data_IF_743270583921
#
_entry.id   IF_743270583921
#
_cell.length_a   1.000
_cell.length_b   1.000
_cell.length_c   1.000
_cell.angle_alpha   90.00
_cell.angle_beta   90.00
_cell.angle_gamma   90.00
#
_symmetry.space_group_name_H-M   'P 1'
#
loop_
_entity.id
_entity.type
_entity.pdbx_description
1 polymer ?
#
# COMPACT_ATOMS: atom_id res chain seq x y z
N UNK A 1 33.46 -26.15 -38.77
CA UNK A 1 32.21 -26.51 -38.49
C UNK A 1 31.76 -26.31 -36.72
N UNK A 2 33.28 -26.23 -35.43
CA UNK A 2 33.32 -26.17 -34.70
C UNK A 2 32.51 -24.48 -34.03
N UNK A 3 33.19 -23.76 -35.17
CA UNK A 3 32.80 -22.27 -34.68
C UNK A 3 31.66 -21.56 -35.03
N UNK A 4 30.69 -22.22 -35.89
CA UNK A 4 29.46 -22.10 -36.06
C UNK A 4 28.31 -22.76 -34.79
N UNK A 5 28.95 -23.76 -34.54
CA UNK A 5 27.85 -24.41 -32.99
C UNK A 5 28.43 -23.45 -31.94
N UNK A 6 29.46 -22.87 -31.94
CA UNK A 6 29.98 -21.75 -30.78
C UNK A 6 28.44 -20.75 -30.80
N UNK A 7 28.42 -20.17 -32.01
CA UNK A 7 27.93 -18.73 -32.17
C UNK A 7 26.40 -19.37 -32.01
N UNK A 8 25.82 -20.39 -32.37
CA UNK A 8 24.19 -20.69 -32.22
C UNK A 8 24.44 -20.84 -30.49
N UNK A 9 25.30 -21.84 -29.71
CA UNK A 9 25.18 -21.94 -28.45
C UNK A 9 25.46 -20.74 -27.85
N UNK A 10 25.98 -19.62 -27.94
CA UNK A 10 26.07 -18.09 -27.55
C UNK A 10 25.19 -17.17 -27.78
N UNK A 11 24.30 -17.89 -28.61
CA UNK A 11 22.71 -16.87 -28.86
C UNK A 11 21.59 -17.73 -28.01
N UNK A 12 21.59 -18.87 -27.72
CA UNK A 12 20.73 -19.73 -27.16
C UNK A 12 20.99 -19.14 -25.94
N UNK A 13 22.75 -19.02 -25.50
CA UNK A 13 22.94 -18.78 -24.11
C UNK A 13 22.36 -17.47 -23.57
N UNK A 14 22.43 -16.17 -24.86
CA UNK A 14 21.65 -15.23 -24.65
C UNK A 14 20.34 -14.69 -24.37
N UNK A 15 19.64 -15.45 -25.07
CA UNK A 15 18.24 -15.91 -25.00
C UNK A 15 17.88 -16.63 -23.76
N UNK A 16 18.27 -17.64 -23.04
CA UNK A 16 18.29 -18.09 -21.80
C UNK A 16 18.04 -17.04 -20.72
N UNK A 17 19.43 -16.25 -20.61
CA UNK A 17 19.72 -15.57 -19.65
C UNK A 17 18.41 -13.97 -19.86
N UNK A 18 17.68 -14.28 -20.72
CA UNK A 18 17.04 -13.03 -21.15
C UNK A 18 15.97 -12.88 -20.54
N UNK A 19 15.27 -14.26 -21.02
CA UNK A 19 14.15 -15.11 -20.58
C UNK A 19 14.07 -15.31 -18.61
N UNK A 20 15.65 -15.62 -18.34
CA UNK A 20 15.37 -15.29 -16.98
C UNK A 20 15.75 -14.16 -16.08
N UNK A 21 16.31 -13.46 -16.53
CA UNK A 21 15.91 -11.92 -16.75
C UNK A 21 14.37 -11.20 -16.15
N UNK A 22 13.98 -11.75 -17.30
CA UNK A 22 12.40 -11.04 -17.46
C UNK A 22 11.68 -11.91 -15.87
N UNK A 23 11.92 -12.66 -15.86
CA UNK A 23 10.74 -13.89 -15.11
C UNK A 23 11.41 -13.05 -13.27
N UNK A 24 12.78 -13.10 -13.29
CA UNK A 24 13.54 -13.06 -12.22
C UNK A 24 12.64 -11.05 -11.71
N UNK A 25 12.56 -10.62 -12.69
CA UNK A 25 12.11 -8.93 -12.48
C UNK A 25 10.82 -9.06 -12.22
N UNK A 26 9.85 -9.88 -13.15
CA UNK A 26 8.77 -10.17 -12.91
C UNK A 26 8.21 -10.23 -11.43
N UNK A 27 9.21 -11.32 -11.02
CA UNK A 27 9.15 -11.86 -9.36
C UNK A 27 8.99 -11.12 -8.51
N UNK A 28 10.31 -10.07 -8.73
CA UNK A 28 10.45 -8.98 -8.08
C UNK A 28 9.01 -8.07 -8.09
N UNK A 29 9.00 -8.02 -8.75
CA UNK A 29 7.69 -6.50 -9.25
C UNK A 29 6.47 -6.97 -8.42
N UNK A 30 6.17 -8.73 -8.37
CA UNK A 30 4.90 -9.53 -7.60
C UNK A 30 5.20 -9.17 -6.06
N UNK A 31 6.20 -9.72 -5.52
CA UNK A 31 6.33 -9.79 -4.64
C UNK A 31 6.57 -8.47 -3.60
N UNK A 32 6.97 -7.07 -4.60
CA UNK A 32 6.71 -5.68 -3.44
C UNK A 32 5.19 -5.43 -3.83
N UNK A 33 4.51 -5.76 -4.61
CA UNK A 33 2.99 -5.55 -4.74
C UNK A 33 2.17 -6.60 -3.55
N UNK A 34 2.40 -7.65 -3.65
CA UNK A 34 1.98 -8.79 -2.47
C UNK A 34 2.35 -8.10 -1.22
N UNK A 35 3.39 -7.71 -0.47
CA UNK A 35 3.97 -6.65 0.01
C UNK A 35 3.28 -5.63 0.57
N UNK A 36 3.11 -4.91 -0.39
CA UNK A 36 2.39 -3.69 0.00
C UNK A 36 0.97 -4.04 0.14
N UNK A 37 0.11 -5.08 -0.88
CA UNK A 37 -1.18 -5.25 -0.33
C UNK A 37 -1.09 -5.59 0.98
N UNK A 38 -0.33 -6.49 1.77
CA UNK A 38 -0.35 -7.20 3.03
C UNK A 38 -0.23 -5.94 4.28
N UNK A 39 0.24 -4.68 3.51
CA UNK A 39 0.02 -3.76 4.44
C UNK A 39 -1.10 -2.80 4.45
N UNK A 40 -2.00 -2.68 3.45
CA UNK A 40 -3.09 -2.39 3.41
C UNK A 40 -4.03 -3.41 3.79
N UNK A 41 -4.29 -4.63 4.16
CA UNK A 41 -4.53 -5.57 4.72
C UNK A 41 -4.55 -5.24 6.33
N UNK A 42 -3.55 -4.95 7.02
CA UNK A 42 -3.35 -5.15 7.73
C UNK A 42 -3.84 -3.77 8.80
N UNK A 43 -3.75 -2.61 8.02
CA UNK A 43 -4.75 -1.43 8.36
C UNK A 43 -5.75 -1.59 8.15
N UNK A 44 -6.43 -2.27 6.99
CA UNK A 44 -7.90 -2.47 7.01
C UNK A 44 -8.38 -3.20 7.92
N UNK A 45 -7.54 -4.72 8.28
CA UNK A 45 -8.27 -5.71 9.72
C UNK A 45 -8.35 -4.49 11.00
N UNK A 46 -7.16 -3.58 10.98
CA UNK A 46 -7.77 -2.79 12.29
C UNK A 46 -8.85 -2.05 12.37
N UNK A 47 -8.87 -1.33 11.52
CA UNK A 47 -10.17 -0.84 11.11
C UNK A 47 -11.07 -1.41 11.49
N UNK A 48 -11.48 -2.67 11.15
CA UNK A 48 -12.69 -3.95 10.61
C UNK A 48 -12.68 -4.42 12.84
N UNK A 49 -11.54 -4.43 13.29
CA UNK A 49 -11.34 -4.54 14.62
C UNK A 49 -11.85 -3.61 15.41
N UNK A 50 -11.39 -2.37 15.27
CA UNK A 50 -11.85 -1.19 15.69
C UNK A 50 -13.77 -0.84 15.76
N UNK A 51 -14.22 -0.99 14.51
CA UNK A 51 -16.25 -1.27 14.40
C UNK A 51 -16.16 -2.29 15.03
N UNK A 52 -16.04 -3.12 15.18
CA UNK A 52 -16.48 -4.52 15.92
C UNK A 52 -16.15 -4.67 17.16
N UNK A 53 -15.27 -3.51 17.80
CA UNK A 53 -15.17 -3.46 19.14
C UNK A 53 -15.82 -2.21 20.02
N UNK A 54 -16.70 -1.60 19.70
CA UNK A 54 -16.92 -0.33 19.90
C UNK A 54 -15.94 0.90 20.02
N UNK A 55 -14.66 0.90 19.17
CA UNK A 55 -13.05 1.72 19.62
C UNK A 55 -12.42 1.15 20.46
N UNK A 56 -12.70 0.45 20.87
CA UNK A 56 -11.84 0.06 22.10
C UNK A 56 -10.82 -1.13 21.33
N UNK A 57 -9.49 -0.81 20.96
CA UNK A 57 -8.51 -1.07 21.07
C UNK A 57 -7.67 -1.89 21.91
N UNK A 58 -7.99 -1.59 23.23
CA UNK A 58 -7.27 -2.25 24.23
C UNK A 58 -6.27 -3.54 23.89
N UNK A 59 -7.25 -4.69 22.66
CA UNK A 59 -6.32 -5.64 22.10
C UNK A 59 -5.09 -5.02 21.89
N UNK A 60 -3.89 -5.03 22.81
CA UNK A 60 -2.15 -4.46 22.38
C UNK A 60 -2.03 -5.21 21.25
N UNK A 61 -2.56 -5.99 20.34
CA UNK A 61 -1.86 -6.66 19.47
C UNK A 61 -2.80 -5.77 17.94
N UNK A 62 -3.81 -5.19 18.28
CA UNK A 62 -4.11 -4.33 16.94
C UNK A 62 -3.75 -3.13 16.83
N UNK A 63 -2.86 -2.66 18.03
CA UNK A 63 -2.26 -1.15 17.78
C UNK A 63 -0.27 -1.40 17.43
N UNK A 64 -0.09 -2.83 18.29
CA UNK A 64 1.43 -2.91 17.52
C UNK A 64 1.55 -3.43 16.23
N UNK A 65 0.16 -3.95 15.65
CA UNK A 65 -0.07 -4.19 13.95
C UNK A 65 0.07 -2.91 13.37
N UNK A 66 -0.81 -2.31 14.08
CA UNK A 66 -0.31 -0.71 13.26
C UNK A 66 0.83 -0.26 13.27
N UNK A 67 1.63 -0.27 14.04
CA UNK A 67 2.91 0.45 14.05
C UNK A 67 3.77 -0.28 13.50
N UNK A 68 3.96 -1.55 13.35
CA UNK A 68 4.72 -2.77 12.65
C UNK A 68 4.39 -2.17 11.14
N UNK A 69 2.45 -2.29 10.73
CA UNK A 69 2.54 -1.60 9.30
C UNK A 69 2.75 0.21 9.36
N UNK A 70 2.96 0.68 9.67
CA UNK A 70 3.73 2.25 9.97
C UNK A 70 5.07 2.10 9.11
N UNK A 71 5.67 1.12 9.98
CA UNK A 71 7.34 0.74 10.00
C UNK A 71 7.44 0.08 8.75
N UNK A 72 7.31 -0.70 8.48
CA UNK A 72 6.68 -1.39 6.62
C UNK A 72 6.62 -0.30 5.83
N UNK A 73 5.54 0.59 5.82
CA UNK A 73 4.87 1.45 5.35
C UNK A 73 5.85 2.21 4.37
N UNK A 74 6.65 2.99 5.18
CA UNK A 74 7.81 3.64 5.27
C UNK A 74 8.95 3.38 4.21
N UNK A 75 9.21 2.14 4.20
CA UNK A 75 9.83 1.58 2.76
C UNK A 75 9.17 1.21 1.77
N UNK A 76 7.68 1.08 2.03
CA UNK A 76 6.95 0.08 0.59
C UNK A 76 6.17 1.66 0.06
N UNK A 77 6.16 2.45 0.79
CA UNK A 77 5.28 3.74 0.20
C UNK A 77 5.92 5.09 0.22
N UNK A 78 7.04 4.84 1.26
CA UNK A 78 7.48 5.87 1.51
C UNK A 78 6.33 6.50 2.80
N UNK A 79 6.80 7.93 2.67
CA UNK A 79 7.11 8.87 4.05
C UNK A 79 5.49 9.53 4.79
N UNK A 80 4.75 9.40 3.22
CA UNK A 80 2.93 9.92 3.32
C UNK A 80 2.52 9.36 3.80
N UNK A 81 2.24 7.58 3.07
CA UNK A 81 1.10 6.55 3.58
C UNK A 81 1.68 6.52 5.13
N UNK A 82 3.23 5.91 5.62
CA UNK A 82 3.39 6.05 7.32
C UNK A 82 2.95 6.94 7.97
N UNK A 83 2.70 8.09 7.34
CA UNK A 83 2.06 9.66 8.30
C UNK A 83 0.84 9.40 7.94
N UNK A 84 0.25 8.36 6.95
CA UNK A 84 -1.55 8.42 7.31
C UNK A 84 -1.64 7.18 8.51
N UNK A 85 -0.71 6.46 8.32
CA UNK A 85 -1.44 5.83 9.22
C UNK A 85 -1.13 5.87 10.58
N UNK A 86 0.57 6.59 11.06
CA UNK A 86 0.47 6.95 12.30
C UNK A 86 -0.95 8.22 12.78
N UNK A 87 -1.06 8.61 11.74
CA UNK A 87 -2.31 9.56 12.43
C UNK A 87 -3.80 8.59 12.81
N UNK A 88 -4.02 8.01 12.32
CA UNK A 88 -4.67 6.96 12.26
C UNK A 88 -4.41 5.77 13.92
N UNK A 89 -3.04 5.83 13.98
CA UNK A 89 -3.13 5.51 15.53
C UNK A 89 -3.50 6.77 16.54
N UNK A 90 -3.46 7.86 16.09
CA UNK A 90 -3.39 9.07 17.33
C UNK A 90 -4.88 9.02 17.34
N UNK A 91 -5.86 9.12 15.90
CA UNK A 91 -7.09 9.55 16.32
C UNK A 91 -7.26 7.87 17.19
N UNK A 92 -7.50 6.97 16.57
CA UNK A 92 -7.66 5.55 17.61
C UNK A 92 -7.74 5.91 18.94
N UNK A 93 -6.26 6.14 19.48
CA UNK A 93 -5.95 6.04 21.27
C UNK A 93 -6.70 7.30 21.17
N UNK A 94 -7.48 8.35 20.99
CA UNK A 94 -7.61 9.47 21.48
C UNK A 94 -9.38 9.19 21.33
N UNK A 95 -9.90 8.55 20.52
CA UNK A 95 -11.25 7.84 20.48
C UNK A 95 -11.17 7.06 21.84
N UNK A 96 -10.49 5.99 21.96
CA UNK A 96 -10.68 4.83 23.06
C UNK A 96 -10.62 5.28 24.25
N UNK A 97 -9.24 7.22 24.60
CA UNK A 97 -9.46 7.80 25.40
C UNK A 97 -10.90 8.60 25.67
N UNK A 98 -11.38 8.61 24.89
CA UNK A 98 -12.90 9.80 25.25
C UNK A 98 -13.74 8.62 25.37
N UNK A 99 -14.08 7.58 24.83
CA UNK A 99 -14.89 6.56 25.35
C UNK A 99 -14.75 5.90 26.88
N UNK A 100 -13.17 6.01 26.93
CA UNK A 100 -12.44 5.25 28.25
C UNK A 100 -13.47 6.37 29.74
N UNK A 101 -12.98 7.65 29.10
CA UNK A 101 -13.78 8.76 30.29
C UNK A 101 -14.99 9.10 29.96
N UNK A 102 -15.96 8.89 28.68
CA UNK A 102 -17.37 9.07 29.23
C UNK A 102 -18.40 7.62 29.35
N UNK A 103 -17.74 6.16 29.62
CA UNK A 103 -17.52 5.43 30.56
C UNK A 103 -17.80 6.12 32.07
N UNK A 104 -16.70 6.23 32.72
CA UNK A 104 -16.46 7.44 33.91
C UNK A 104 -17.45 8.53 33.74
N UNK A 105 -18.61 8.80 33.39
CA UNK A 105 -18.98 9.70 33.74
C UNK A 105 -20.43 9.55 34.17
N UNK A 106 -20.95 10.23 35.20
CA UNK A 106 -22.22 9.94 35.29
C UNK A 106 -23.45 10.08 34.54
N UNK A 107 -24.44 8.76 34.10
CA UNK A 107 -25.17 9.33 32.82
C UNK A 107 -25.96 10.12 32.72
N UNK A 108 -26.05 11.30 33.60
CA UNK A 108 -26.48 12.58 33.57
C UNK A 108 -25.61 13.98 33.61
N UNK A 109 -24.37 13.53 33.55
CA UNK A 109 -23.22 14.77 34.18
C UNK A 109 -23.07 16.16 33.08
N UNK A 110 -22.94 17.13 33.96
CA UNK A 110 -23.15 18.30 32.52
C UNK A 110 -21.99 17.66 31.76
N UNK A 111 -20.45 16.88 32.03
CA UNK A 111 -19.76 16.86 31.19
C UNK A 111 -19.79 15.92 30.10
N UNK A 112 -20.64 15.21 29.98
CA UNK A 112 -20.81 13.96 29.04
C UNK A 112 -21.27 14.39 27.43
N UNK A 113 -21.76 15.74 27.86
CA UNK A 113 -22.41 16.17 26.25
C UNK A 113 -21.33 16.84 25.64
N UNK A 114 -20.08 17.29 26.39
CA UNK A 114 -18.92 17.55 25.32
C UNK A 114 -17.88 16.65 25.07
N UNK A 115 -17.81 15.61 26.07
CA UNK A 115 -17.65 14.18 25.95
C UNK A 115 -17.93 13.48 24.42
N UNK A 116 -19.46 13.33 24.31
CA UNK A 116 -19.97 12.77 23.13
C UNK A 116 -20.16 13.42 21.75
N UNK A 117 -19.61 14.79 22.16
CA UNK A 117 -19.71 15.57 20.37
C UNK A 117 -18.20 15.80 19.97
N UNK A 118 -17.25 15.93 20.92
CA UNK A 118 -15.57 15.34 20.75
C UNK A 118 -15.33 13.80 19.76
N UNK A 119 -16.20 13.14 20.30
CA UNK A 119 -16.45 11.80 19.77
C UNK A 119 -17.22 11.91 18.35
N UNK A 120 -17.85 11.73 17.93
CA UNK A 120 -18.50 12.52 17.30
C UNK A 120 -17.33 12.79 16.00
N UNK A 121 -16.80 14.11 16.68
CA UNK A 121 -16.51 14.53 15.10
C UNK A 121 -15.47 13.51 15.13
N UNK A 122 -14.38 13.11 15.97
CA UNK A 122 -13.34 12.22 15.77
C UNK A 122 -13.73 11.00 15.11
N UNK A 123 -15.45 10.51 15.43
CA UNK A 123 -15.72 9.58 14.69
C UNK A 123 -15.65 10.17 12.97
N UNK A 124 -16.17 11.22 12.87
CA UNK A 124 -16.19 11.87 11.48
C UNK A 124 -14.34 11.84 10.72
N UNK A 125 -13.42 12.35 11.17
CA UNK A 125 -12.25 12.51 11.63
C UNK A 125 -11.94 11.10 10.98
N UNK A 126 -12.51 9.72 11.66
CA UNK A 126 -11.75 8.99 11.33
C UNK A 126 -12.47 8.10 9.77
N UNK A 127 -13.85 8.28 9.64
CA UNK A 127 -14.46 8.22 8.56
C UNK A 127 -14.00 8.79 7.17
N UNK A 128 -13.66 10.09 7.13
CA UNK A 128 -12.52 10.86 5.86
C UNK A 128 -11.27 10.14 6.27
N UNK A 129 -10.57 9.87 6.66
CA UNK A 129 -9.67 9.20 6.66
C UNK A 129 -9.83 7.98 5.96
N UNK A 130 -10.60 6.97 6.65
CA UNK A 130 -10.86 5.60 5.57
C UNK A 130 -11.29 6.04 4.48
N UNK A 131 -12.02 6.30 3.60
CA UNK A 131 -12.38 7.24 2.76
C UNK A 131 -10.87 7.98 1.90
N UNK A 132 -10.07 8.45 2.56
CA UNK A 132 -9.58 8.97 1.73
C UNK A 132 -7.73 8.06 1.74
N UNK A 133 -7.98 6.84 2.30
CA UNK A 133 -6.96 5.97 2.72
C UNK A 133 -6.30 5.15 1.36
N UNK A 134 -7.36 4.33 0.92
CA UNK A 134 -6.97 3.81 -0.79
C UNK A 134 -6.38 4.99 -1.45
N UNK A 135 -6.64 6.00 -1.58
CA UNK A 135 -6.25 7.08 -2.22
C UNK A 135 -4.48 7.54 -2.47
N UNK A 136 -4.35 7.67 -1.27
CA UNK A 136 -2.92 7.52 -1.16
C UNK A 136 -2.39 6.59 -1.43
N UNK A 137 -2.87 5.02 -1.50
CA UNK A 137 -2.01 3.46 -1.79
C UNK A 137 -2.34 3.82 -3.29
N UNK A 138 -3.63 4.27 -3.95
CA UNK A 138 -3.87 4.04 -5.32
C UNK A 138 -1.92 3.68 -6.17
N UNK A 139 -1.53 4.68 -6.23
CA UNK A 139 0.05 5.14 -7.13
C UNK A 139 0.89 4.34 -6.86
N UNK A 140 0.65 3.16 -5.87
CA UNK A 140 1.89 2.34 -5.39
C UNK A 140 0.99 0.62 -5.58
N UNK A 141 -0.22 0.65 -5.99
CA UNK A 141 -1.25 -0.45 -5.98
C UNK A 141 -1.71 -0.63 -7.19
N UNK A 142 -1.88 0.59 -8.24
CA UNK A 142 -1.77 0.60 -10.03
C UNK A 142 -0.79 0.24 -10.12
N UNK A 143 -0.70 -1.63 -10.98
CA UNK A 143 0.09 -2.34 -11.75
C UNK A 143 0.35 -1.28 -13.22
N UNK A 144 0.69 0.26 -13.43
CA UNK A 144 0.86 0.84 -14.47
C UNK A 144 2.02 0.28 -15.00
N UNK A 145 3.25 -0.09 -14.10
CA UNK A 145 4.12 -0.48 -14.25
C UNK A 145 3.88 -1.10 -16.00
N UNK A 146 4.50 -0.14 -16.84
CA UNK A 146 4.69 -0.55 -18.32
C UNK A 146 5.64 -1.99 -18.28
N UNK A 147 4.49 -2.56 -19.04
CA UNK A 147 4.81 -4.16 -19.45
C UNK A 147 6.10 -4.05 -20.30
N UNK A 148 7.16 -4.61 -19.62
CA UNK A 148 8.67 -4.37 -20.09
C UNK A 148 8.52 -5.33 -21.61
N UNK A 149 8.24 -4.45 -22.71
CA UNK A 149 7.93 -4.91 -24.02
C UNK A 149 8.68 -5.75 -23.86
N UNK A 150 8.41 -7.23 -24.67
CA UNK A 150 9.43 -7.96 -25.36
C UNK A 150 10.58 -7.53 -26.34
N UNK A 151 11.74 -7.83 -26.33
CA UNK A 151 12.59 -7.30 -27.49
C UNK A 151 11.75 -6.84 -28.65
N UNK A 152 10.93 -7.74 -29.10
CA UNK A 152 10.27 -7.62 -30.70
C UNK A 152 8.96 -6.27 -30.31
N UNK A 153 8.50 -6.48 -29.17
CA UNK A 153 7.92 -5.06 -28.99
C UNK A 153 8.60 -3.93 -29.09
N UNK A 154 9.82 -4.27 -28.34
CA UNK A 154 10.49 -2.73 -28.35
C UNK A 154 11.06 -2.24 -29.36
N UNK A 155 11.37 -3.39 -30.17
CA UNK A 155 12.06 -2.94 -31.90
C UNK A 155 10.88 -2.25 -32.41
N UNK A 156 9.28 -3.17 -32.40
CA UNK A 156 8.23 -2.44 -32.77
C UNK A 156 8.22 -1.10 -32.57
N UNK A 157 8.42 -0.68 -31.23
CA UNK A 157 8.00 0.68 -30.85
C UNK A 157 9.01 1.54 -30.91
N UNK A 158 10.11 0.96 -31.04
CA UNK A 158 11.28 2.00 -31.75
C UNK A 158 11.11 2.13 -33.31
N UNK A 159 10.87 1.29 -33.97
CA UNK A 159 10.42 1.12 -35.67
C UNK A 159 9.10 2.39 -35.73
N UNK A 160 8.08 2.34 -35.02
CA UNK A 160 7.44 3.15 -34.96
C UNK A 160 7.47 4.74 -34.65
N UNK A 161 8.58 4.51 -33.91
CA UNK A 161 8.85 6.21 -33.82
C UNK A 161 9.83 6.90 -34.21
N UNK A 162 10.35 5.79 -35.45
CA UNK A 162 11.13 6.25 -36.53
C UNK A 162 10.26 6.53 -37.97
N UNK A 163 9.44 6.05 -37.80
CA UNK A 163 8.67 6.02 -39.24
C UNK A 163 7.42 7.58 -39.00
N UNK A 164 7.97 7.78 -37.63
CA UNK A 164 6.69 9.38 -37.79
C UNK A 164 7.25 10.32 -37.83
N UNK A 165 8.60 10.11 -37.46
CA UNK A 165 9.69 11.10 -38.43
C UNK A 165 10.46 10.66 -39.76
N UNK A 166 9.73 10.60 -40.25
CA UNK A 166 9.89 10.56 -41.74
C UNK A 166 8.64 11.44 -42.66
N UNK A 167 7.37 11.76 -41.88
CA UNK A 167 6.24 12.15 -42.42
C UNK A 167 6.39 13.80 -42.20
N UNK A 168 7.13 14.69 -41.85
CA UNK A 168 7.43 16.06 -41.94
C UNK A 168 8.72 16.71 -42.33
#
# INVERSE_FOLDING_TARGET
>A
MASWAAFFISIAVAIIAFLQWRTAHQKVVLDLFDRRMKVIDEVNDVIGYFWTNEGNLVAFNARRRLSLASGSARYLFGEEVATAIKRLDAIIRELGSLKNRLEKLAVDGPGRYEVTEKITALEDTFDQWVRSFPDLCLPYVKHDQRRVGTLREWFVERNRKRLSYGDQ
#
